data_IF_640165483058
#
_entry.id   IF_640165483058
#
_cell.length_a   1.000
_cell.length_b   1.000
_cell.length_c   1.000
_cell.angle_alpha   90.00
_cell.angle_beta   90.00
_cell.angle_gamma   90.00
#
_symmetry.space_group_name_H-M   'P 1'
#
loop_
_entity.id
_entity.type
_entity.pdbx_description
1 polymer ?
#
# COMPACT_ATOMS: atom_id res chain seq x y z
N UNK A 1 -10.67 15.94 19.30
CA UNK A 1 -11.11 14.54 18.45
C UNK A 1 -10.56 14.50 17.15
N UNK A 2 -9.58 13.97 16.74
CA UNK A 2 -9.24 13.35 15.21
C UNK A 2 -9.97 13.00 14.42
N UNK A 3 -10.96 13.27 13.50
CA UNK A 3 -11.44 12.06 12.43
C UNK A 3 -11.04 11.53 11.98
N UNK A 4 -10.40 10.12 12.14
CA UNK A 4 -9.84 9.06 11.24
C UNK A 4 -10.98 9.30 10.06
N UNK A 5 -10.66 10.08 9.13
CA UNK A 5 -11.42 9.57 7.91
C UNK A 5 -11.06 8.17 7.50
N UNK A 6 -12.11 7.55 7.35
CA UNK A 6 -11.75 5.96 6.16
C UNK A 6 -11.50 6.46 4.90
N UNK A 7 -10.42 6.19 4.47
CA UNK A 7 -10.44 6.04 2.98
C UNK A 7 -11.38 5.26 2.19
N UNK A 8 -12.61 6.09 1.64
CA UNK A 8 -13.50 5.14 0.58
C UNK A 8 -12.15 3.86 -0.21
N UNK A 9 -12.83 2.72 -0.60
CA UNK A 9 -12.07 1.74 -1.56
C UNK A 9 -11.92 2.65 -2.92
N UNK A 10 -12.74 3.37 -3.39
CA UNK A 10 -12.13 3.90 -4.73
C UNK A 10 -11.01 5.02 -4.72
N UNK A 11 -11.27 5.73 -3.65
CA UNK A 11 -9.66 6.33 -3.21
C UNK A 11 -8.51 5.87 -2.86
N UNK A 12 -8.71 4.68 -2.39
CA UNK A 12 -7.37 3.90 -2.23
C UNK A 12 -7.51 3.00 -3.62
N UNK A 13 -8.36 3.02 -4.92
CA UNK A 13 -7.79 2.51 -6.23
C UNK A 13 -7.01 3.82 -6.60
N UNK A 14 -7.81 4.40 -6.49
CA UNK A 14 -6.95 5.85 -7.23
C UNK A 14 -5.31 6.09 -6.37
N UNK A 15 -4.83 5.44 -5.55
CA UNK A 15 -3.73 5.87 -5.16
C UNK A 15 -2.83 4.69 -5.70
N UNK A 16 -3.65 3.57 -6.18
CA UNK A 16 -2.54 1.84 -6.85
C UNK A 16 -2.01 2.67 -7.87
N UNK A 17 -2.64 3.74 -8.78
CA UNK A 17 -2.60 4.99 -10.40
C UNK A 17 -1.30 5.66 -10.16
N UNK A 18 -1.08 6.17 -9.33
CA UNK A 18 -0.08 7.22 -8.60
C UNK A 18 1.75 6.65 -8.31
N UNK A 19 2.32 7.38 -9.59
CA UNK A 19 3.10 6.90 -9.33
C UNK A 19 3.98 7.38 -7.56
N UNK A 20 3.83 8.48 -7.32
CA UNK A 20 3.99 8.73 -5.87
C UNK A 20 3.80 7.85 -5.06
N UNK A 21 3.00 7.10 -5.00
CA UNK A 21 2.73 6.15 -4.52
C UNK A 21 4.08 5.01 -4.40
N UNK A 22 4.01 4.22 -5.50
CA UNK A 22 5.11 3.77 -5.61
C UNK A 22 6.50 4.51 -5.37
N UNK A 23 6.93 5.57 -5.64
CA UNK A 23 8.30 6.33 -5.06
C UNK A 23 8.21 6.33 -3.69
N UNK A 24 7.34 6.62 -2.87
CA UNK A 24 7.30 6.98 -1.63
C UNK A 24 7.32 5.32 -0.53
N UNK A 25 6.85 4.53 -1.23
CA UNK A 25 6.75 3.45 -0.63
C UNK A 25 8.22 2.31 -0.67
N UNK A 26 9.10 2.62 -2.36
CA UNK A 26 9.75 1.41 -2.04
C UNK A 26 11.03 2.52 -2.61
N UNK A 27 11.17 3.55 -2.69
CA UNK A 27 12.48 4.55 -2.80
C UNK A 27 13.43 4.22 -3.72
N UNK A 28 14.52 3.64 -3.70
CA UNK A 28 15.20 2.81 -4.40
C UNK A 28 15.02 1.57 -5.24
N UNK A 29 14.00 0.81 -4.24
CA UNK A 29 13.96 -0.56 -4.84
C UNK A 29 13.45 -1.16 -6.03
N UNK A 30 14.45 -1.96 -6.90
CA UNK A 30 14.17 -2.03 -8.34
C UNK A 30 13.78 -3.66 -8.77
N UNK A 31 13.40 -3.98 -7.49
CA UNK A 31 12.66 -5.67 -7.33
C UNK A 31 11.35 -5.76 -8.06
N UNK A 32 11.40 -7.14 -8.26
CA UNK A 32 9.56 -7.67 -8.14
C UNK A 32 9.05 -7.21 -7.42
N UNK A 33 8.03 -6.50 -7.80
CA UNK A 33 6.93 -6.12 -6.60
C UNK A 33 5.40 -6.22 -7.39
N UNK A 34 4.49 -6.35 -6.21
CA UNK A 34 3.32 -6.01 -6.74
C UNK A 34 2.23 -5.01 -5.23
N UNK A 35 1.46 -4.47 -5.86
CA UNK A 35 0.70 -3.35 -4.85
C UNK A 35 -0.66 -3.83 -5.05
N UNK A 36 -1.83 -3.50 -3.89
CA UNK A 36 -3.03 -3.72 -4.44
C UNK A 36 -3.87 -3.54 -2.62
N UNK A 37 -4.96 -3.46 -3.01
CA UNK A 37 -6.12 -3.20 -1.66
C UNK A 37 -6.02 -3.98 -0.86
N UNK A 38 -6.06 -4.54 0.27
CA UNK A 38 -6.73 -5.77 1.39
C UNK A 38 -7.45 -4.87 2.14
N UNK A 39 -8.24 -5.46 3.08
CA UNK A 39 -8.77 -5.44 4.26
C UNK A 39 -7.41 -5.78 5.44
N UNK A 40 -7.08 -4.58 6.75
CA UNK A 40 -6.30 -4.85 7.38
C UNK A 40 -7.46 -6.20 8.68
N UNK A 41 -7.13 -7.35 8.77
CA UNK A 41 -7.28 -8.06 9.41
C UNK A 41 -7.73 -7.90 11.36
N UNK A 42 -6.83 -6.71 11.49
CA UNK A 42 -6.88 -6.24 12.86
C UNK A 42 -7.59 -5.35 13.41
N UNK A 43 -7.88 -4.46 11.85
CA UNK A 43 -8.73 -3.04 12.08
C UNK A 43 -10.04 -3.04 11.74
N UNK A 44 -10.33 -3.76 10.73
CA UNK A 44 -11.07 -4.52 10.05
C UNK A 44 -11.38 -3.52 8.41
N UNK A 45 -9.88 -2.46 8.45
CA UNK A 45 -9.88 -1.07 7.52
C UNK A 45 -9.36 -1.79 6.35
N UNK A 46 -9.44 -0.97 5.06
CA UNK A 46 -9.06 -1.01 3.88
C UNK A 46 -7.79 -0.27 4.11
N UNK A 47 -7.00 -1.25 3.94
CA UNK A 47 -5.51 -0.88 3.57
C UNK A 47 -4.43 -1.33 2.30
N UNK A 48 -3.20 -0.79 1.64
CA UNK A 48 -2.62 -1.11 1.14
C UNK A 48 -1.94 -2.90 1.15
N UNK A 49 -1.38 -3.69 0.39
CA UNK A 49 -1.06 -4.82 0.38
C UNK A 49 -0.30 -4.43 -0.32
N UNK A 50 1.70 -4.00 -0.01
CA UNK A 50 2.93 -4.49 -0.84
C UNK A 50 3.20 -5.72 -0.59
N UNK A 51 3.56 -6.42 -2.05
CA UNK A 51 4.06 -7.70 -1.92
C UNK A 51 5.76 -7.45 -2.37
N UNK A 52 6.93 -7.35 -1.77
CA UNK A 52 7.81 -7.89 -2.25
C UNK A 52 8.85 -8.65 -2.13
N UNK A 53 9.94 -8.88 -3.09
CA UNK A 53 10.99 -10.38 -2.56
C UNK A 53 11.21 -10.23 -1.63
N UNK A 54 12.39 -9.10 -1.24
CA UNK A 54 12.72 -8.78 0.57
C UNK A 54 11.40 -7.59 1.27
N UNK A 55 10.32 -8.24 2.17
CA UNK A 55 10.01 -7.14 3.02
C UNK A 55 10.99 -5.97 3.79
N UNK A 56 12.05 -6.38 4.02
CA UNK A 56 13.37 -5.70 5.08
C UNK A 56 13.72 -4.19 4.21
N UNK A 57 13.01 -4.67 2.87
CA UNK A 57 13.69 -3.20 1.58
C UNK A 57 12.50 -2.04 2.10
N UNK A 58 11.38 -2.18 2.78
CA UNK A 58 10.34 -1.19 2.79
C UNK A 58 10.42 -0.70 4.70
N UNK A 59 10.84 0.79 4.04
CA UNK A 59 11.09 1.28 5.84
C UNK A 59 10.18 2.29 6.08
N UNK A 60 8.95 2.59 5.02
CA UNK A 60 7.87 3.37 5.55
C UNK A 60 6.78 2.09 4.93
N UNK A 61 5.63 2.55 6.45
CA UNK A 61 4.66 1.13 6.63
C UNK A 61 3.39 2.24 6.39
N UNK A 62 3.28 3.39 5.91
CA UNK A 62 2.34 4.56 6.59
C UNK A 62 2.64 5.80 5.09
N UNK A 63 1.19 6.02 4.65
CA UNK A 63 1.53 7.11 3.58
C UNK A 63 0.28 8.00 3.79
N UNK A 64 0.80 9.49 3.33
CA UNK A 64 -0.11 10.53 3.51
C UNK A 64 -0.32 10.34 1.91
N UNK A 65 -1.74 10.58 1.53
CA UNK A 65 -2.22 10.65 0.31
C UNK A 65 -3.19 11.96 0.64
N UNK A 66 -3.54 12.55 0.06
CA UNK A 66 -4.95 13.69 0.15
C UNK A 66 -4.85 14.21 1.56
N UNK A 67 -3.80 14.33 2.23
CA UNK A 67 -4.33 14.43 3.77
C UNK A 67 -4.93 13.19 4.90
N UNK A 68 -4.49 12.01 4.12
CA UNK A 68 -5.03 10.72 4.70
C UNK A 68 -4.03 9.75 4.94
N UNK A 69 -3.86 9.44 6.12
CA UNK A 69 -2.54 8.50 6.39
C UNK A 69 -3.46 6.96 6.24
N UNK A 70 -2.95 6.32 5.14
CA UNK A 70 -2.62 5.50 4.78
C UNK A 70 -1.85 3.90 5.16
N UNK A 71 -2.61 2.92 5.89
CA UNK A 71 -1.59 1.58 6.38
C UNK A 71 -1.38 0.82 4.93
N UNK A 72 0.17 0.29 5.33
CA UNK A 72 0.72 -0.46 4.50
C UNK A 72 1.34 -1.88 4.60
N UNK A 73 0.51 -2.50 4.33
CA UNK A 73 1.05 -4.15 5.50
C UNK A 73 2.00 -4.36 3.83
N UNK A 74 3.30 -4.58 4.57
CA UNK A 74 4.24 -5.16 3.88
C UNK A 74 4.63 -6.84 3.82
N UNK A 75 4.57 -7.56 2.55
CA UNK A 75 4.72 -9.12 3.05
C UNK A 75 5.75 -9.60 2.13
N UNK A 76 6.48 -10.43 2.05
CA UNK A 76 7.07 -11.35 1.56
C UNK A 76 6.74 -12.48 0.41
N UNK A 77 7.07 -12.48 -0.46
CA UNK A 77 6.52 -13.36 -1.43
C UNK A 77 6.23 -12.74 -2.81
N UNK A 78 6.39 -12.10 -3.55
CA UNK A 78 5.93 -11.52 -4.91
C UNK A 78 5.01 -12.60 -5.70
N UNK A 79 3.70 -12.10 -5.72
CA UNK A 79 3.20 -13.14 -6.26
C UNK A 79 2.21 -11.65 -7.56
N UNK A 80 3.07 -11.80 -8.70
CA UNK A 80 2.82 -11.40 -10.10
C UNK A 80 1.03 -11.34 -9.68
N UNK A 81 0.84 -10.00 -10.11
CA UNK A 81 -0.83 -9.90 -10.63
C UNK A 81 -1.39 -10.86 -11.62
N UNK A 82 -2.48 -12.08 -11.44
CA UNK A 82 -2.39 -12.82 -12.41
C UNK A 82 -4.04 -11.93 -13.39
N UNK A 83 -3.26 -11.88 -14.53
CA UNK A 83 -4.06 -11.40 -15.70
C UNK A 83 -5.56 -11.49 -15.81
N UNK A 84 -6.44 -11.09 -15.59
CA UNK A 84 -8.11 -11.08 -15.90
C UNK A 84 -8.75 -10.99 -17.11
#
# INVERSE_FOLDING_TARGET
MAAHHELPHAELESLLDQPETYTQLLGEYAGPMSLGITIDEFTGEPCLLLRVADAGVVRRRELEVGGHMVRVLVRPGFVAPRPG
#
